data_IF_031979557243
#
_entry.id   IF_031979557243
#
_cell.length_a   1.000
_cell.length_b   1.000
_cell.length_c   1.000
_cell.angle_alpha   90.00
_cell.angle_beta   90.00
_cell.angle_gamma   90.00
#
_symmetry.space_group_name_H-M   'P 1'
#
loop_
_entity.id
_entity.type
_entity.pdbx_description
1 polymer ?
2 non-polymer ?
3 non-polymer ?
4 water ?
#
# COMPACT_ATOMS: atom_id res chain seq x y z
N UNK A 1 -15.39 20.06 2.43
CA UNK A 1 -14.56 20.66 3.49
C UNK A 1 -13.89 19.60 4.36
N UNK A 2 -14.43 18.39 4.33
CA UNK A 2 -13.87 17.31 5.13
C UNK A 2 -13.89 17.63 6.61
N UNK A 3 -12.98 17.02 7.36
CA UNK A 3 -12.90 17.23 8.80
C UNK A 3 -11.48 17.57 9.22
N UNK A 4 -11.35 18.18 10.39
CA UNK A 4 -10.04 18.57 10.91
C UNK A 4 -9.23 17.41 11.48
N UNK A 5 -7.94 17.33 11.13
CA UNK A 5 -7.05 16.27 11.61
C UNK A 5 -6.89 16.28 13.12
N UNK A 6 -7.21 17.41 13.75
CA UNK A 6 -7.10 17.52 15.20
C UNK A 6 -8.32 16.96 15.92
N UNK A 7 -9.28 16.46 15.16
CA UNK A 7 -10.51 15.92 15.73
C UNK A 7 -10.29 14.60 16.48
N UNK A 8 -10.89 14.45 17.66
CA UNK A 8 -10.74 13.22 18.44
C UNK A 8 -11.20 11.99 17.66
N UNK A 9 -12.15 12.17 16.75
CA UNK A 9 -12.63 11.05 15.97
C UNK A 9 -11.56 10.49 15.03
N UNK A 10 -10.69 11.36 14.54
CA UNK A 10 -9.62 10.95 13.65
C UNK A 10 -8.62 10.12 14.45
N UNK A 11 -8.22 10.64 15.61
CA UNK A 11 -7.28 9.93 16.45
C UNK A 11 -7.84 8.57 16.87
N UNK A 12 -9.15 8.53 17.10
CA UNK A 12 -9.80 7.28 17.48
C UNK A 12 -9.82 6.30 16.32
N UNK A 13 -10.10 6.80 15.11
CA UNK A 13 -10.13 5.93 13.94
C UNK A 13 -8.75 5.31 13.74
N UNK A 14 -7.70 6.11 13.88
CA UNK A 14 -6.35 5.58 13.72
C UNK A 14 -6.07 4.51 14.76
N UNK A 15 -6.47 4.79 16.00
CA UNK A 15 -6.26 3.85 17.08
C UNK A 15 -6.96 2.52 16.80
N UNK A 16 -8.21 2.59 16.34
CA UNK A 16 -8.97 1.38 16.04
C UNK A 16 -8.29 0.55 14.96
N UNK A 17 -7.70 1.21 13.98
CA UNK A 17 -7.01 0.50 12.91
C UNK A 17 -5.72 -0.12 13.46
N UNK A 18 -4.97 0.65 14.25
CA UNK A 18 -3.72 0.15 14.81
C UNK A 18 -3.95 -0.98 15.82
N UNK A 19 -5.11 -0.98 16.47
CA UNK A 19 -5.41 -2.02 17.45
C UNK A 19 -5.70 -3.39 16.82
N UNK A 20 -5.94 -3.41 15.51
CA UNK A 20 -6.19 -4.68 14.84
C UNK A 20 -4.89 -5.48 14.77
N UNK A 21 -5.00 -6.81 14.83
CA UNK A 21 -3.82 -7.67 14.79
C UNK A 21 -3.54 -8.26 13.41
N UNK A 22 -4.58 -8.35 12.58
CA UNK A 22 -4.43 -8.90 11.24
C UNK A 22 -5.29 -8.12 10.25
N UNK A 23 -4.78 -7.96 9.03
CA UNK A 23 -5.49 -7.24 7.97
C UNK A 23 -5.33 -8.06 6.71
N UNK A 24 -6.40 -8.20 5.94
CA UNK A 24 -6.33 -8.95 4.71
C UNK A 24 -7.24 -8.34 3.65
N UNK A 25 -6.69 -8.08 2.47
CA UNK A 25 -7.48 -7.53 1.38
C UNK A 25 -7.01 -8.07 0.04
N UNK A 26 -7.83 -7.90 -0.98
CA UNK A 26 -7.50 -8.37 -2.31
C UNK A 26 -8.26 -7.52 -3.31
N UNK A 27 -7.80 -7.53 -4.56
CA UNK A 27 -8.46 -6.73 -5.57
C UNK A 27 -7.63 -6.53 -6.82
N UNK A 28 -7.89 -5.43 -7.52
CA UNK A 28 -7.20 -5.09 -8.76
C UNK A 28 -6.02 -4.17 -8.50
N UNK A 29 -4.89 -4.50 -9.11
CA UNK A 29 -3.64 -3.76 -8.97
C UNK A 29 -3.19 -3.25 -10.34
N UNK A 30 -2.76 -1.99 -10.39
CA UNK A 30 -2.28 -1.42 -11.63
C UNK A 30 -1.06 -0.56 -11.34
N UNK A 31 0.05 -0.88 -12.00
CA UNK A 31 1.27 -0.10 -11.84
C UNK A 31 1.70 0.37 -13.22
N UNK A 32 1.91 1.67 -13.36
CA UNK A 32 2.33 2.23 -14.64
C UNK A 32 3.47 3.23 -14.46
N UNK A 33 4.50 3.09 -15.30
CA UNK A 33 5.65 3.99 -15.27
C UNK A 33 6.12 4.12 -16.71
N UNK A 34 7.08 5.01 -16.95
CA UNK A 34 7.59 5.21 -18.30
C UNK A 34 8.38 4.02 -18.81
N UNK A 35 8.61 3.04 -17.95
CA UNK A 35 9.38 1.86 -18.33
C UNK A 35 8.68 0.53 -18.05
N UNK A 36 7.45 0.58 -17.55
CA UNK A 36 6.73 -0.66 -17.25
C UNK A 36 5.23 -0.49 -17.02
N UNK A 37 4.48 -1.54 -17.32
CA UNK A 37 3.03 -1.55 -17.15
C UNK A 37 2.60 -2.89 -16.57
N UNK A 38 2.25 -2.90 -15.29
CA UNK A 38 1.83 -4.13 -14.63
C UNK A 38 0.38 -4.12 -14.18
N UNK A 39 -0.40 -5.06 -14.69
CA UNK A 39 -1.80 -5.20 -14.34
C UNK A 39 -1.93 -6.58 -13.71
N UNK A 40 -2.57 -6.67 -12.56
CA UNK A 40 -2.70 -7.96 -11.91
C UNK A 40 -3.70 -7.91 -10.77
N UNK A 41 -3.99 -9.09 -10.22
CA UNK A 41 -4.87 -9.19 -9.07
C UNK A 41 -3.88 -9.17 -7.92
N UNK A 42 -4.24 -8.54 -6.81
CA UNK A 42 -3.32 -8.52 -5.69
C UNK A 42 -4.00 -9.08 -4.46
N UNK A 43 -3.18 -9.60 -3.56
CA UNK A 43 -3.64 -10.15 -2.30
C UNK A 43 -2.66 -9.59 -1.28
N UNK A 44 -3.18 -8.99 -0.22
CA UNK A 44 -2.33 -8.41 0.81
C UNK A 44 -2.75 -8.98 2.15
N UNK A 45 -1.79 -9.55 2.87
CA UNK A 45 -2.10 -10.14 4.17
C UNK A 45 -1.05 -9.67 5.15
N UNK A 46 -1.50 -9.03 6.22
CA UNK A 46 -0.57 -8.52 7.21
C UNK A 46 -0.94 -9.14 8.54
N UNK A 47 -0.01 -9.92 9.10
CA UNK A 47 -0.23 -10.64 10.36
C UNK A 47 0.53 -10.08 11.56
N UNK A 48 1.36 -9.08 11.32
CA UNK A 48 2.13 -8.48 12.39
C UNK A 48 2.33 -7.02 12.07
N UNK A 49 2.88 -6.27 13.02
CA UNK A 49 3.10 -4.85 12.80
C UNK A 49 3.95 -4.67 11.55
N UNK A 50 4.99 -5.50 11.41
CA UNK A 50 5.89 -5.44 10.26
C UNK A 50 6.01 -6.80 9.55
N UNK A 51 4.92 -7.55 9.56
CA UNK A 51 4.91 -8.85 8.92
C UNK A 51 3.77 -8.79 7.92
N UNK A 52 4.09 -9.03 6.66
CA UNK A 52 3.07 -9.01 5.63
C UNK A 52 3.50 -9.72 4.37
N UNK A 53 2.52 -10.09 3.55
CA UNK A 53 2.79 -10.76 2.29
C UNK A 53 1.97 -10.10 1.19
N UNK A 54 2.64 -9.75 0.10
CA UNK A 54 1.98 -9.15 -1.06
C UNK A 54 2.11 -10.18 -2.16
N UNK A 55 1.00 -10.51 -2.80
CA UNK A 55 1.00 -11.48 -3.88
C UNK A 55 0.31 -10.88 -5.10
N UNK A 56 1.00 -10.85 -6.23
CA UNK A 56 0.41 -10.34 -7.46
C UNK A 56 0.23 -11.55 -8.38
N UNK A 57 -0.97 -11.73 -8.91
CA UNK A 57 -1.21 -12.87 -9.80
C UNK A 57 -1.82 -12.44 -11.12
N UNK A 58 -1.59 -13.24 -12.15
CA UNK A 58 -2.11 -12.96 -13.48
C UNK A 58 -3.40 -13.73 -13.70
N UNK A 59 -4.07 -13.49 -14.84
CA UNK A 59 -5.31 -14.23 -15.09
C UNK A 59 -5.02 -15.73 -15.17
N UNK A 60 -3.87 -16.10 -15.75
CA UNK A 60 -3.52 -17.53 -15.85
C UNK A 60 -3.70 -18.16 -14.47
N UNK A 61 -3.34 -17.38 -13.44
CA UNK A 61 -3.41 -17.84 -12.06
C UNK A 61 -1.96 -17.92 -11.61
N UNK A 62 -1.08 -17.67 -12.57
CA UNK A 62 0.36 -17.68 -12.35
C UNK A 62 0.75 -16.51 -11.46
N UNK A 63 1.81 -16.71 -10.69
CA UNK A 63 2.31 -15.69 -9.78
C UNK A 63 3.27 -14.76 -10.50
N UNK A 64 2.95 -13.47 -10.52
CA UNK A 64 3.80 -12.46 -11.14
C UNK A 64 4.87 -12.00 -10.16
N UNK A 65 4.50 -11.92 -8.88
CA UNK A 65 5.43 -11.47 -7.86
C UNK A 65 4.95 -11.80 -6.46
N UNK A 66 5.90 -12.08 -5.58
CA UNK A 66 5.58 -12.38 -4.20
C UNK A 66 6.56 -11.55 -3.37
N UNK A 67 6.06 -10.85 -2.37
CA UNK A 67 6.91 -10.06 -1.49
C UNK A 67 6.50 -10.46 -0.09
N UNK A 68 7.35 -11.23 0.57
CA UNK A 68 7.06 -11.71 1.91
C UNK A 68 8.00 -11.03 2.89
N UNK A 69 7.43 -10.14 3.69
CA UNK A 69 8.22 -9.37 4.64
C UNK A 69 8.09 -9.80 6.09
N UNK A 70 9.24 -9.90 6.74
CA UNK A 70 9.35 -10.25 8.14
C UNK A 70 10.52 -9.39 8.61
N UNK A 71 10.54 -9.02 9.89
CA UNK A 71 11.63 -8.20 10.42
C UNK A 71 12.99 -8.85 10.19
N UNK A 72 13.85 -8.16 9.44
CA UNK A 72 15.17 -8.69 9.16
C UNK A 72 15.22 -9.75 8.08
N UNK A 73 14.11 -9.95 7.38
CA UNK A 73 14.08 -10.96 6.33
C UNK A 73 12.93 -10.77 5.34
N UNK A 74 13.17 -9.94 4.32
CA UNK A 74 12.18 -9.69 3.28
C UNK A 74 12.58 -10.52 2.07
N UNK A 75 11.63 -11.30 1.55
CA UNK A 75 11.91 -12.14 0.41
C UNK A 75 11.07 -11.75 -0.79
N UNK A 76 11.72 -11.63 -1.94
CA UNK A 76 11.04 -11.31 -3.18
C UNK A 76 11.14 -12.57 -4.02
N UNK A 77 10.01 -13.00 -4.57
CA UNK A 77 10.00 -14.19 -5.41
C UNK A 77 9.41 -13.77 -6.73
N UNK A 78 10.06 -14.12 -7.83
CA UNK A 78 9.51 -13.77 -9.14
C UNK A 78 8.80 -14.98 -9.73
N UNK A 79 8.21 -14.80 -10.91
CA UNK A 79 7.48 -15.86 -11.61
C UNK A 79 8.27 -17.14 -11.90
N UNK A 80 9.60 -17.02 -11.96
CA UNK A 80 10.45 -18.17 -12.23
C UNK A 80 10.91 -18.88 -10.97
N UNK A 81 10.45 -18.41 -9.81
CA UNK A 81 10.83 -19.03 -8.56
C UNK A 81 12.15 -18.51 -8.04
N UNK A 82 12.67 -17.46 -8.68
CA UNK A 82 13.93 -16.86 -8.25
C UNK A 82 13.65 -16.10 -6.95
N UNK A 83 14.45 -16.38 -5.92
CA UNK A 83 14.26 -15.73 -4.63
C UNK A 83 15.41 -14.80 -4.26
N UNK A 84 15.05 -13.64 -3.72
CA UNK A 84 16.03 -12.64 -3.30
C UNK A 84 15.66 -12.21 -1.90
N UNK A 85 16.66 -11.97 -1.07
CA UNK A 85 16.42 -11.56 0.30
C UNK A 85 17.14 -10.25 0.63
N UNK A 86 16.52 -9.45 1.49
CA UNK A 86 17.09 -8.18 1.92
C UNK A 86 16.48 -7.81 3.26
N UNK A 87 16.98 -6.75 3.88
CA UNK A 87 16.45 -6.33 5.17
C UNK A 87 15.44 -5.20 5.07
N UNK A 88 15.23 -4.70 3.85
CA UNK A 88 14.29 -3.60 3.62
C UNK A 88 13.42 -3.85 2.39
N UNK A 89 12.10 -3.90 2.60
CA UNK A 89 11.17 -4.17 1.50
C UNK A 89 11.16 -3.07 0.44
N UNK A 90 11.19 -1.82 0.89
CA UNK A 90 11.16 -0.70 -0.04
C UNK A 90 12.37 -0.68 -0.96
N UNK A 91 13.55 -0.94 -0.42
CA UNK A 91 14.76 -0.94 -1.23
C UNK A 91 14.76 -2.09 -2.23
N UNK A 92 14.23 -3.24 -1.82
CA UNK A 92 14.22 -4.40 -2.71
C UNK A 92 13.26 -4.24 -3.88
N UNK A 93 12.03 -3.84 -3.58
CA UNK A 93 11.04 -3.70 -4.63
C UNK A 93 11.47 -2.56 -5.55
N UNK A 94 12.25 -1.63 -4.99
CA UNK A 94 12.70 -0.49 -5.76
C UNK A 94 13.83 -0.81 -6.74
N UNK A 95 14.65 -1.81 -6.43
CA UNK A 95 15.77 -2.15 -7.31
C UNK A 95 15.77 -3.60 -7.81
N UNK A 96 14.62 -4.26 -7.75
CA UNK A 96 14.51 -5.67 -8.13
C UNK A 96 13.40 -6.03 -9.09
N UNK A 97 12.34 -5.24 -9.06
CA UNK A 97 11.17 -5.54 -9.87
C UNK A 97 10.93 -4.50 -10.94
N UNK A 98 11.48 -3.31 -10.74
CA UNK A 98 11.28 -2.25 -11.71
C UNK A 98 10.10 -1.40 -11.28
N UNK A 99 9.55 -1.71 -10.11
CA UNK A 99 8.42 -0.97 -9.56
C UNK A 99 8.80 -0.26 -8.26
N UNK A 100 9.49 0.89 -8.37
CA UNK A 100 9.91 1.65 -7.18
C UNK A 100 8.69 2.27 -6.50
N UNK A 101 8.60 2.13 -5.17
CA UNK A 101 7.46 2.67 -4.44
C UNK A 101 7.80 3.01 -2.99
N UNK A 102 7.20 4.09 -2.45
CA UNK A 102 7.47 4.45 -1.05
C UNK A 102 6.68 3.43 -0.22
N UNK A 103 7.04 2.17 -0.41
CA UNK A 103 6.40 1.03 0.24
C UNK A 103 6.31 1.10 1.76
N UNK A 104 7.34 1.59 2.43
CA UNK A 104 7.28 1.66 3.88
C UNK A 104 6.13 2.54 4.35
N UNK A 105 5.71 3.48 3.51
CA UNK A 105 4.62 4.37 3.86
C UNK A 105 3.30 3.81 3.33
N UNK A 106 3.35 3.24 2.13
CA UNK A 106 2.18 2.66 1.49
C UNK A 106 1.57 1.59 2.37
N UNK A 107 2.40 0.85 3.09
CA UNK A 107 1.92 -0.20 3.99
C UNK A 107 0.99 0.38 5.06
N UNK A 108 1.17 1.66 5.38
CA UNK A 108 0.31 2.31 6.36
C UNK A 108 -0.87 2.94 5.62
N UNK A 109 -0.59 3.57 4.48
CA UNK A 109 -1.65 4.21 3.71
C UNK A 109 -2.75 3.26 3.29
N UNK A 110 -2.39 2.03 2.94
CA UNK A 110 -3.39 1.06 2.52
C UNK A 110 -4.38 0.73 3.64
N UNK A 111 -3.97 0.97 4.89
CA UNK A 111 -4.82 0.71 6.05
C UNK A 111 -5.63 1.93 6.46
N UNK A 112 -5.40 3.04 5.76
CA UNK A 112 -6.09 4.28 6.09
C UNK A 112 -5.33 5.10 7.12
N UNK A 113 -4.05 4.79 7.30
CA UNK A 113 -3.19 5.50 8.26
C UNK A 113 -2.22 6.40 7.48
N UNK A 114 -1.84 7.54 8.05
CA UNK A 114 -0.93 8.46 7.36
C UNK A 114 0.56 8.10 7.33
N UNK A 115 0.99 7.21 8.21
CA UNK A 115 2.40 6.86 8.23
C UNK A 115 3.18 8.11 8.63
N UNK A 116 4.29 8.37 7.94
CA UNK A 116 5.10 9.55 8.25
C UNK A 116 4.57 10.84 7.62
N UNK A 117 3.50 10.74 6.85
CA UNK A 117 2.95 11.92 6.20
C UNK A 117 2.31 12.87 7.20
N UNK A 118 2.54 14.17 6.99
CA UNK A 118 2.00 15.20 7.87
C UNK A 118 1.10 16.17 7.11
N UNK A 119 1.07 16.03 5.79
CA UNK A 119 0.28 16.87 4.90
C UNK A 119 -0.84 15.99 4.35
N UNK A 120 -2.02 16.04 4.95
CA UNK A 120 -3.13 15.22 4.49
C UNK A 120 -4.49 15.82 4.85
N UNK A 121 -5.54 15.30 4.22
CA UNK A 121 -6.91 15.77 4.48
C UNK A 121 -7.79 14.58 4.83
N UNK A 122 -8.86 14.85 5.56
CA UNK A 122 -9.81 13.81 5.96
C UNK A 122 -11.15 14.09 5.31
N UNK A 123 -11.97 13.05 5.15
CA UNK A 123 -13.29 13.25 4.57
C UNK A 123 -14.28 13.55 5.70
N UNK A 124 -15.55 13.68 5.34
CA UNK A 124 -16.60 13.99 6.31
C UNK A 124 -16.77 12.95 7.42
N UNK A 125 -16.26 11.74 7.20
CA UNK A 125 -16.38 10.68 8.19
C UNK A 125 -15.11 10.49 9.02
N UNK A 126 -14.25 11.51 9.00
CA UNK A 126 -13.00 11.48 9.75
C UNK A 126 -12.06 10.38 9.27
N UNK A 127 -12.07 10.12 7.97
CA UNK A 127 -11.19 9.10 7.39
C UNK A 127 -10.25 9.76 6.39
N UNK A 128 -9.04 9.21 6.27
CA UNK A 128 -8.03 9.75 5.37
C UNK A 128 -8.56 9.84 3.93
N UNK A 129 -8.43 11.02 3.33
CA UNK A 129 -8.92 11.26 1.98
C UNK A 129 -7.85 11.60 0.94
N UNK A 130 -6.83 12.33 1.36
CA UNK A 130 -5.75 12.74 0.47
C UNK A 130 -4.47 12.91 1.26
N UNK A 131 -3.35 12.56 0.63
CA UNK A 131 -2.04 12.69 1.27
C UNK A 131 -1.05 13.28 0.27
N UNK A 132 -0.15 14.13 0.76
CA UNK A 132 0.93 14.69 -0.05
C UNK A 132 2.17 14.32 0.75
N UNK A 133 3.09 13.59 0.14
CA UNK A 133 4.28 13.12 0.84
C UNK A 133 5.51 13.14 -0.03
N UNK A 134 6.59 13.71 0.49
CA UNK A 134 7.81 13.79 -0.29
C UNK A 134 8.88 12.81 0.18
N UNK A 135 9.58 12.23 -0.78
CA UNK A 135 10.69 11.33 -0.50
C UNK A 135 11.53 11.14 -1.76
N UNK A 136 12.84 11.02 -1.57
CA UNK A 136 13.77 10.83 -2.69
C UNK A 136 13.67 11.95 -3.72
N UNK A 137 13.33 13.15 -3.27
CA UNK A 137 13.21 14.29 -4.17
C UNK A 137 11.96 14.29 -5.03
N UNK A 138 11.00 13.43 -4.68
CA UNK A 138 9.75 13.36 -5.44
C UNK A 138 8.61 13.70 -4.50
N UNK A 139 7.46 14.06 -5.07
CA UNK A 139 6.30 14.39 -4.27
C UNK A 139 5.17 13.45 -4.66
N UNK A 140 4.72 12.64 -3.71
CA UNK A 140 3.64 11.70 -3.97
C UNK A 140 2.29 12.26 -3.55
N UNK A 141 1.29 11.99 -4.38
CA UNK A 141 -0.07 12.41 -4.08
C UNK A 141 -0.90 11.13 -3.98
N UNK A 142 -1.58 10.96 -2.85
CA UNK A 142 -2.41 9.79 -2.63
C UNK A 142 -3.85 10.27 -2.52
N UNK A 143 -4.75 9.63 -3.26
CA UNK A 143 -6.17 9.98 -3.22
C UNK A 143 -6.98 8.73 -2.91
N UNK A 144 -7.92 8.87 -1.98
CA UNK A 144 -8.78 7.76 -1.59
C UNK A 144 -10.18 7.93 -2.15
N UNK A 145 -10.73 6.83 -2.63
CA UNK A 145 -12.10 6.83 -3.12
C UNK A 145 -12.90 6.38 -1.92
N UNK A 146 -14.04 5.73 -2.14
CA UNK A 146 -14.85 5.30 -1.02
C UNK A 146 -14.15 4.31 -0.11
N UNK A 147 -14.70 4.16 1.09
CA UNK A 147 -14.18 3.21 2.07
C UNK A 147 -15.12 2.02 2.14
N UNK A 148 -14.59 0.90 2.59
CA UNK A 148 -15.36 -0.33 2.78
C UNK A 148 -15.90 -0.17 4.20
N UNK A 149 -17.20 0.08 4.33
CA UNK A 149 -17.79 0.27 5.65
C UNK A 149 -18.45 -1.00 6.18
N UNK A 150 -18.12 -2.13 5.57
CA UNK A 150 -18.66 -3.42 5.98
C UNK A 150 -17.74 -4.09 7.00
N UNK A 151 -16.68 -3.38 7.38
CA UNK A 151 -15.74 -3.86 8.38
C UNK A 151 -15.72 -2.81 9.47
N UNK A 152 -15.25 -3.19 10.65
CA UNK A 152 -15.16 -2.26 11.77
C UNK A 152 -13.75 -2.39 12.31
N UNK A 153 -12.93 -1.33 12.17
CA UNK A 153 -13.26 -0.07 11.49
C UNK A 153 -13.30 -0.18 9.97
N UNK A 154 -13.75 0.89 9.33
CA UNK A 154 -13.83 0.95 7.88
C UNK A 154 -12.41 1.02 7.32
N UNK A 155 -12.22 0.42 6.15
CA UNK A 155 -10.91 0.37 5.50
C UNK A 155 -11.01 0.89 4.07
N UNK A 156 -9.89 1.41 3.51
CA UNK A 156 -9.90 1.94 2.14
C UNK A 156 -10.41 0.95 1.10
N UNK A 157 -11.31 1.42 0.24
CA UNK A 157 -11.89 0.59 -0.82
C UNK A 157 -11.20 0.81 -2.16
N UNK A 158 -10.57 1.97 -2.33
CA UNK A 158 -9.87 2.25 -3.56
C UNK A 158 -8.97 3.44 -3.35
N UNK A 159 -7.81 3.39 -3.96
CA UNK A 159 -6.87 4.47 -3.83
C UNK A 159 -5.93 4.52 -5.00
N UNK A 160 -5.42 5.71 -5.22
CA UNK A 160 -4.47 5.99 -6.29
C UNK A 160 -3.29 6.82 -5.77
N UNK A 161 -2.12 6.54 -6.20
CA UNK A 161 -0.98 7.33 -5.76
C UNK A 161 -0.06 7.52 -6.94
N UNK A 162 0.53 8.70 -7.04
CA UNK A 162 1.42 8.99 -8.16
C UNK A 162 2.40 10.09 -7.82
N UNK A 163 3.55 10.06 -8.49
CA UNK A 163 4.56 11.09 -8.29
C UNK A 163 4.93 11.59 -9.68
N UNK A 164 4.01 11.39 -10.62
CA UNK A 164 4.22 11.80 -12.00
C UNK A 164 4.66 10.63 -12.85
N UNK A 165 5.95 10.30 -12.79
CA UNK A 165 6.49 9.20 -13.57
C UNK A 165 5.95 7.83 -13.22
N UNK A 166 5.43 7.67 -12.01
CA UNK A 166 4.88 6.39 -11.56
C UNK A 166 3.46 6.57 -11.05
N UNK A 167 2.59 5.60 -11.35
CA UNK A 167 1.22 5.64 -10.86
C UNK A 167 0.77 4.25 -10.43
N UNK A 168 0.20 4.17 -9.24
CA UNK A 168 -0.29 2.91 -8.70
C UNK A 168 -1.77 3.06 -8.37
N UNK A 169 -2.57 2.12 -8.89
CA UNK A 169 -3.99 2.14 -8.57
C UNK A 169 -4.37 0.84 -7.90
N UNK A 170 -5.18 0.95 -6.82
CA UNK A 170 -5.63 -0.22 -6.09
C UNK A 170 -7.13 -0.15 -5.87
N UNK A 171 -7.81 -1.26 -6.12
CA UNK A 171 -9.24 -1.32 -5.89
C UNK A 171 -9.44 -2.57 -5.05
N UNK A 172 -9.92 -2.38 -3.83
CA UNK A 172 -10.14 -3.49 -2.91
C UNK A 172 -11.55 -4.04 -3.03
N UNK A 173 -11.64 -5.35 -3.25
CA UNK A 173 -12.94 -6.00 -3.37
C UNK A 173 -13.58 -6.17 -2.00
N UNK A 174 -12.73 -6.37 -1.00
CA UNK A 174 -13.20 -6.57 0.36
C UNK A 174 -12.03 -6.58 1.33
N UNK A 175 -12.36 -6.68 2.61
CA UNK A 175 -11.37 -6.73 3.67
C UNK A 175 -11.81 -7.71 4.74
N UNK A 176 -10.82 -8.23 5.45
CA UNK A 176 -11.03 -9.10 6.60
C UNK A 176 -10.04 -8.53 7.61
N UNK A 177 -10.52 -8.15 8.79
CA UNK A 177 -9.63 -7.63 9.82
C UNK A 177 -9.91 -8.35 11.13
N UNK A 178 -8.94 -8.36 12.03
CA UNK A 178 -9.12 -9.02 13.31
C UNK A 178 -8.21 -8.41 14.36
X LIG B 1 -8.94 -13.17 -6.22
X LIG B 1 -9.20 -11.78 -5.42
X LIG B 1 -9.69 -14.17 -5.47
X LIG B 1 -9.34 -13.06 -7.46
X LIG B 1 -7.53 -13.39 -6.03
X LIG C 1 7.30 -19.31 0.55
X LIG C 1 8.00 -20.75 0.82
X LIG C 1 5.88 -19.62 0.33
X LIG C 1 7.51 -18.53 1.56
X LIG C 1 7.90 -18.87 -0.68
X LIG D 1 -14.73 3.82 11.45
X LIG D 1 -15.82 5.00 11.26
X LIG D 1 -13.68 4.39 12.32
X LIG D 1 -15.30 2.76 11.98
X LIG D 1 -14.22 3.64 10.12
X LIG E 1 -9.34 -17.77 -0.90
#
# INVERSE_FOLDING_TARGET
PGKSPDSPQWRQHQQDVRNLNQYQTRGAFAYISDQQKVYARFFWQQTGQDRYRLLLTNPDGSTELELNAQPGNVQLVDNKGQRYTADDAEEMIGKLTGMPIPLNSLRQWILGLPGDATDYKLDDQYRLSEITYSQNGKNWKVVYGGYDTKTQPAMPANMELTDGGQRIKLKMDNWIVK
SO4 S O1 O2 O3 O4
SO4 S O1 O2 O3 O4
SO4 S O1 O2 O3 O4
CL CL
#
